data_IF_711690580436
#
_entry.id   IF_711690580436
#
_cell.length_a   1.000
_cell.length_b   1.000
_cell.length_c   1.000
_cell.angle_alpha   90.00
_cell.angle_beta   90.00
_cell.angle_gamma   90.00
#
_symmetry.space_group_name_H-M   'P 1'
#
loop_
_entity.id
_entity.type
_entity.pdbx_description
1 polymer ?
#
# COMPACT_ATOMS: atom_id res chain seq x y z
N UNK A 1 52.38 4.58 -36.65
CA UNK A 1 51.07 3.59 -36.04
C UNK A 1 50.81 4.25 -34.54
N UNK A 2 49.99 4.84 -34.74
CA UNK A 2 49.86 6.10 -33.65
C UNK A 2 48.86 4.94 -32.67
N UNK A 3 48.79 5.02 -31.37
CA UNK A 3 47.83 3.55 -30.49
C UNK A 3 47.17 4.98 -30.18
N UNK A 4 45.89 5.39 -30.38
CA UNK A 4 44.89 5.86 -29.37
C UNK A 4 44.61 4.93 -28.20
N UNK A 5 44.81 5.59 -26.89
CA UNK A 5 43.98 5.10 -25.89
C UNK A 5 42.15 5.36 -25.64
N UNK A 6 41.65 5.14 -25.92
CA UNK A 6 40.28 5.57 -25.16
C UNK A 6 40.34 5.16 -23.50
N UNK A 7 39.70 6.53 -23.12
CA UNK A 7 39.68 6.52 -21.50
C UNK A 7 38.55 6.48 -21.50
N UNK A 8 38.16 5.24 -21.01
CA UNK A 8 36.63 4.72 -20.65
C UNK A 8 36.30 5.70 -19.11
N UNK A 9 35.68 6.70 -19.29
CA UNK A 9 34.96 7.29 -18.00
C UNK A 9 33.76 6.49 -17.32
N UNK A 10 34.06 5.97 -16.10
CA UNK A 10 33.03 5.46 -15.66
C UNK A 10 32.04 6.49 -14.58
N UNK A 11 30.88 6.94 -15.25
CA UNK A 11 30.13 7.70 -14.76
C UNK A 11 29.08 6.95 -13.05
N UNK A 12 29.86 7.01 -12.39
CA UNK A 12 29.06 6.91 -10.74
C UNK A 12 27.93 7.73 -10.71
N UNK A 13 26.88 6.76 -10.94
CA UNK A 13 25.64 7.68 -10.85
C UNK A 13 25.14 7.60 -8.95
N UNK A 14 25.36 8.74 -8.38
CA UNK A 14 25.00 9.07 -7.20
C UNK A 14 23.94 8.81 -7.38
N UNK A 15 23.15 7.83 -6.25
CA UNK A 15 21.97 7.92 -6.22
C UNK A 15 21.88 8.79 -5.22
N UNK A 16 20.32 9.63 -5.66
CA UNK A 16 19.66 10.88 -4.07
C UNK A 16 19.38 10.09 -3.18
N UNK A 17 19.93 10.39 -1.93
CA UNK A 17 19.38 9.82 -0.70
C UNK A 17 17.95 9.73 -0.85
N UNK A 18 17.54 8.87 -0.83
CA UNK A 18 15.71 8.35 -0.35
C UNK A 18 15.75 9.58 0.96
N UNK A 19 14.58 10.42 0.63
CA UNK A 19 14.33 11.29 1.96
C UNK A 19 13.71 10.15 2.96
N UNK A 20 14.09 10.62 4.35
CA UNK A 20 13.32 9.65 5.35
C UNK A 20 12.18 9.99 5.42
N UNK A 21 11.75 8.74 5.18
CA UNK A 21 10.04 8.59 4.63
C UNK A 21 9.81 7.53 6.73
N UNK A 22 8.67 7.68 6.86
CA UNK A 22 8.04 7.03 8.08
C UNK A 22 7.43 5.77 7.56
N UNK A 23 7.25 4.49 7.58
CA UNK A 23 6.26 3.74 7.94
C UNK A 23 5.86 3.05 8.76
N UNK A 24 4.30 2.82 8.88
CA UNK A 24 3.74 2.08 9.88
C UNK A 24 3.20 0.77 8.93
N UNK A 25 3.88 -0.16 9.98
CA UNK A 25 3.01 -1.67 9.48
C UNK A 25 2.27 -2.29 10.52
N UNK A 26 1.40 -3.19 10.05
CA UNK A 26 0.77 -3.88 10.94
C UNK A 26 1.45 -5.31 10.53
N UNK A 27 1.64 -5.79 11.90
CA UNK A 27 1.95 -7.00 11.99
C UNK A 27 1.02 -7.94 12.40
N UNK A 28 0.88 -9.17 12.08
CA UNK A 28 -0.28 -10.01 12.88
C UNK A 28 -1.77 -9.26 12.72
N UNK A 29 -2.52 -9.04 13.78
CA UNK A 29 -3.88 -8.83 13.64
C UNK A 29 -4.18 -7.66 14.50
N UNK A 30 -2.71 -6.56 15.28
CA UNK A 30 -3.49 -6.04 16.23
C UNK A 30 -1.15 -5.13 16.29
N UNK A 31 -0.62 -5.66 16.15
CA UNK A 31 0.66 -5.11 16.96
C UNK A 31 0.96 -3.85 15.53
N UNK A 32 0.90 -2.72 15.59
CA UNK A 32 1.56 -1.65 14.87
C UNK A 32 3.37 -1.47 15.20
N UNK A 33 3.75 -1.74 14.11
CA UNK A 33 5.13 -0.94 14.20
C UNK A 33 5.64 0.55 13.03
N UNK A 34 6.49 0.76 13.69
CA UNK A 34 7.25 2.07 13.05
C UNK A 34 8.42 1.91 12.36
N UNK A 35 8.47 2.16 11.33
CA UNK A 35 9.85 1.66 10.77
C UNK A 35 10.58 3.44 9.76
N UNK A 36 11.87 3.47 9.96
CA UNK A 36 12.47 4.07 9.55
C UNK A 36 12.91 3.42 7.93
N UNK A 37 12.27 4.21 6.91
CA UNK A 37 12.25 3.19 5.73
C UNK A 37 14.28 3.80 5.55
N UNK A 38 14.16 4.90 5.49
CA UNK A 38 15.94 5.26 5.27
C UNK A 38 17.04 3.75 5.76
N UNK A 39 16.88 3.40 6.82
CA UNK A 39 17.57 2.31 7.47
C UNK A 39 17.16 0.89 6.95
N UNK A 40 15.80 0.91 7.03
CA UNK A 40 14.65 -0.37 6.92
C UNK A 40 14.81 -1.08 8.60
N UNK A 41 14.52 -0.13 9.43
CA UNK A 41 14.77 -1.03 10.92
C UNK A 41 13.34 -0.40 11.65
N UNK A 42 13.14 -0.92 12.55
CA UNK A 42 11.81 -0.63 13.41
C UNK A 42 12.36 -0.21 14.44
N UNK A 43 11.83 1.07 15.11
CA UNK A 43 11.94 2.15 15.69
C UNK A 43 11.15 2.14 17.33
N UNK A 44 9.80 1.53 16.52
CA UNK A 44 8.79 1.42 17.79
C UNK A 44 7.77 0.15 17.31
N UNK A 45 7.14 -0.19 18.08
CA UNK A 45 6.28 -1.65 17.93
C UNK A 45 4.86 -1.42 19.41
N UNK A 46 4.18 -1.53 18.86
CA UNK A 46 3.03 -1.12 20.50
C UNK A 46 1.55 -2.19 19.83
N UNK A 47 1.24 -2.70 20.61
CA UNK A 47 0.29 -4.02 20.77
C UNK A 47 -0.95 -3.29 20.92
N UNK A 48 -2.26 -3.49 19.81
CA UNK A 48 -3.68 -2.99 20.51
C UNK A 48 -4.17 -4.05 21.09
N UNK A 49 -4.24 -3.52 22.76
CA UNK A 49 -5.42 -4.17 23.47
C UNK A 49 -6.94 -5.08 22.99
N UNK A 50 -7.28 -5.67 22.81
CA UNK A 50 -8.84 -5.98 22.45
C UNK A 50 -9.14 -5.80 20.89
N UNK A 51 -8.31 -5.06 20.24
CA UNK A 51 -8.28 -4.82 18.72
C UNK A 51 -7.79 -5.54 17.48
N UNK A 52 -8.79 -5.85 17.18
CA UNK A 52 -8.08 -6.82 15.69
C UNK A 52 -8.57 -5.89 14.41
N UNK A 53 -7.40 -5.47 13.89
CA UNK A 53 -7.09 -4.49 12.75
C UNK A 53 -7.63 -5.70 11.50
N UNK A 54 -8.01 -5.10 10.50
CA UNK A 54 -8.39 -5.65 9.21
C UNK A 54 -7.44 -5.28 8.30
N UNK A 55 -7.22 -4.05 8.38
CA UNK A 55 -5.94 -2.57 7.42
C UNK A 55 -6.05 -1.56 8.43
N UNK A 56 -4.54 -1.12 7.89
CA UNK A 56 -4.60 0.51 8.29
C UNK A 56 -4.22 1.53 7.09
N UNK A 57 -4.23 2.81 7.24
CA UNK A 57 -3.51 3.72 6.02
C UNK A 57 -3.55 5.09 6.55
N UNK A 58 -3.22 5.85 5.96
CA UNK A 58 -2.22 7.47 6.21
C UNK A 58 -3.45 7.93 5.32
N UNK A 59 -4.68 8.75 6.19
CA UNK A 59 -5.55 9.84 5.63
C UNK A 59 -4.28 11.03 5.38
N UNK A 60 -4.00 11.33 3.95
CA UNK A 60 -3.44 12.53 3.78
C UNK A 60 -4.11 13.64 4.35
N UNK A 61 -5.42 13.72 3.79
CA UNK A 61 -6.07 14.87 4.33
C UNK A 61 -6.12 15.80 5.85
N UNK A 62 -6.24 14.39 6.51
CA UNK A 62 -6.21 14.78 8.39
C UNK A 62 -4.57 14.57 8.86
N UNK A 63 -3.37 13.90 7.86
CA UNK A 63 -2.91 13.48 8.72
C UNK A 63 -2.70 12.17 9.90
N UNK A 64 -3.65 11.39 9.64
CA UNK A 64 -3.93 10.61 10.71
C UNK A 64 -3.59 9.09 10.02
N UNK A 65 -3.41 8.35 10.87
CA UNK A 65 -3.37 6.86 10.59
C UNK A 65 -5.03 6.43 10.58
N UNK A 66 -5.64 5.73 10.25
CA UNK A 66 -6.75 4.91 10.01
C UNK A 66 -6.59 3.64 10.25
N UNK A 67 -7.41 3.29 11.02
CA UNK A 67 -7.51 1.62 11.01
C UNK A 67 -8.80 0.83 11.04
N UNK A 68 -9.14 -0.17 10.04
CA UNK A 68 -10.87 -0.93 9.88
C UNK A 68 -10.39 -1.90 10.81
N UNK A 69 -11.04 -2.07 11.75
CA UNK A 69 -11.05 -3.21 12.85
C UNK A 69 -12.10 -4.40 12.46
N UNK A 70 -11.73 -5.29 12.93
CA UNK A 70 -12.75 -7.08 12.12
C UNK A 70 -13.99 -6.44 12.47
N UNK A 71 -14.54 -5.83 13.64
CA UNK A 71 -16.31 -5.32 13.49
C UNK A 71 -16.09 -4.09 12.63
N UNK A 72 -15.70 -4.14 12.06
CA UNK A 72 -15.88 -2.48 10.77
C UNK A 72 -16.16 -1.33 11.32
N UNK A 73 -15.72 -0.93 12.58
CA UNK A 73 -15.48 0.27 12.76
C UNK A 73 -14.10 0.83 12.36
N UNK A 74 -14.09 1.84 11.98
CA UNK A 74 -13.23 2.96 11.28
C UNK A 74 -12.86 3.86 12.49
N UNK A 75 -11.15 3.47 12.93
CA UNK A 75 -11.22 4.26 13.93
C UNK A 75 -9.43 5.28 13.45
N UNK A 76 -9.21 5.98 14.22
CA UNK A 76 -7.72 6.61 14.04
C UNK A 76 -6.96 6.09 14.80
N UNK A 77 -5.61 6.32 14.83
CA UNK A 77 -4.61 4.95 15.30
C UNK A 77 -3.33 6.15 15.59
N UNK A 78 -3.09 6.39 16.65
CA UNK A 78 -1.23 6.54 17.10
C UNK A 78 -0.39 5.59 17.54
N UNK A 79 0.51 5.77 16.33
CA UNK A 79 1.48 4.38 16.13
C UNK A 79 2.27 4.32 17.03
N UNK A 80 2.41 5.74 18.05
CA UNK A 80 3.98 6.30 19.05
C UNK A 80 3.23 5.17 20.40
N UNK A 81 1.51 5.56 20.51
CA UNK A 81 1.29 4.86 21.87
C UNK A 81 0.33 4.08 21.88
N UNK A 82 -0.25 3.50 20.49
CA UNK A 82 -1.69 2.45 20.36
C UNK A 82 -2.69 2.86 20.82
N UNK A 83 -2.36 4.18 21.37
CA UNK A 83 -4.25 5.19 21.27
C UNK A 83 -4.93 5.22 19.91
N UNK A 84 -6.42 4.94 20.50
CA UNK A 84 -7.32 4.59 19.00
C UNK A 84 -8.91 5.47 19.72
N UNK A 85 -9.30 6.42 18.39
CA UNK A 85 -10.75 6.56 19.07
C UNK A 85 -10.97 6.38 17.22
N UNK A 86 -12.48 6.03 17.39
CA UNK A 86 -13.50 5.81 16.48
C UNK A 86 -13.53 6.80 16.01
N UNK A 87 -14.07 6.94 14.76
CA UNK A 87 -14.44 7.55 13.53
C UNK A 87 -16.18 7.48 13.52
N UNK A 88 -16.43 6.01 13.13
CA UNK A 88 -17.80 6.03 12.75
C UNK A 88 -17.19 4.40 12.45
N UNK A 89 -18.78 3.63 11.95
CA UNK A 89 -19.06 2.29 11.77
C UNK A 89 -19.78 2.01 10.43
N UNK A 90 -18.97 1.23 9.72
CA UNK A 90 -19.84 0.69 8.30
C UNK A 90 -21.18 0.60 8.58
N UNK A 91 -22.04 1.01 8.09
CA UNK A 91 -23.35 1.31 7.75
C UNK A 91 -23.87 0.24 7.13
N UNK A 92 -23.22 -0.64 6.96
CA UNK A 92 -23.53 -1.91 6.23
C UNK A 92 -22.20 -2.82 6.22
N UNK A 93 -22.35 -3.47 7.07
CA UNK A 93 -21.44 -4.94 7.59
C UNK A 93 -20.93 -5.43 5.77
N UNK A 94 -19.34 -5.09 5.55
CA UNK A 94 -19.26 -5.42 4.04
C UNK A 94 -19.01 -7.45 4.34
N UNK A 95 -18.61 -8.06 2.58
CA UNK A 95 -18.61 -9.90 3.22
C UNK A 95 -17.13 -9.77 3.39
N UNK A 96 -16.53 -10.16 4.43
CA UNK A 96 -14.98 -10.93 4.63
C UNK A 96 -14.96 -12.20 3.68
N UNK A 97 -14.34 -12.08 2.84
CA UNK A 97 -14.34 -13.82 2.26
C UNK A 97 -12.91 -14.48 3.00
N UNK A 98 -12.28 -15.36 2.35
CA UNK A 98 -10.99 -16.38 3.31
C UNK A 98 -9.91 -15.05 2.34
N UNK A 99 -9.79 -13.99 1.67
CA UNK A 99 -8.95 -13.45 1.49
C UNK A 99 -8.47 -12.12 2.06
N UNK A 100 -7.62 -11.63 2.05
CA UNK A 100 -6.76 -10.58 2.83
C UNK A 100 -7.91 -9.50 2.38
N UNK A 101 -8.22 -8.66 3.51
CA UNK A 101 -8.91 -7.28 2.89
C UNK A 101 -7.65 -6.47 2.97
N UNK A 102 -8.20 -5.35 1.67
CA UNK A 102 -7.61 -4.06 1.30
C UNK A 102 -7.75 -2.86 2.23
N UNK A 103 -7.55 -2.53 3.12
CA UNK A 103 -7.98 -0.52 3.46
C UNK A 103 -6.89 0.03 2.55
N UNK A 104 -7.35 1.55 2.16
CA UNK A 104 -6.47 2.43 1.40
C UNK A 104 -7.29 3.13 1.63
N UNK A 105 -7.29 4.70 1.65
CA UNK A 105 -7.62 6.13 1.53
C UNK A 105 -7.11 6.76 -0.01
N UNK A 106 -8.25 6.81 -0.69
CA UNK A 106 -8.06 7.60 -1.89
C UNK A 106 -8.08 9.18 -1.39
N UNK A 107 -6.84 9.98 -1.84
CA UNK A 107 -6.68 11.42 -1.36
C UNK A 107 -7.86 12.02 -1.47
N UNK A 108 -8.42 11.81 -3.02
CA UNK A 108 -8.75 13.01 -3.71
C UNK A 108 -10.03 13.38 -3.02
N UNK A 109 -11.01 12.17 -3.21
CA UNK A 109 -12.67 12.29 -2.64
C UNK A 109 -12.55 12.16 -0.98
N UNK A 110 -11.80 11.86 -0.56
CA UNK A 110 -11.19 11.34 0.90
C UNK A 110 -12.05 10.43 1.40
N UNK A 111 -11.92 9.09 0.60
CA UNK A 111 -12.87 7.84 0.73
C UNK A 111 -11.86 6.71 1.05
N UNK A 112 -12.46 5.74 2.05
CA UNK A 112 -11.83 4.44 1.90
C UNK A 112 -11.85 3.50 1.04
N UNK A 113 -11.07 3.03 0.54
CA UNK A 113 -11.12 1.46 -0.44
C UNK A 113 -11.34 0.35 0.48
N UNK A 114 -12.29 0.14 0.41
CA UNK A 114 -12.30 -1.23 1.05
C UNK A 114 -12.57 -2.57 0.46
N UNK A 115 -11.52 -3.38 0.23
CA UNK A 115 -11.78 -4.92 -1.08
C UNK A 115 -11.45 -6.21 -0.21
N UNK A 116 -12.20 -6.90 -0.55
CA UNK A 116 -11.22 -8.81 -0.45
C UNK A 116 -11.72 -9.05 -1.56
N UNK A 117 -11.11 -10.07 -2.32
CA UNK A 117 -11.74 -10.86 -3.38
C UNK A 117 -11.75 -9.87 -4.78
N UNK A 118 -13.27 -10.42 -5.30
CA UNK A 118 -13.48 -9.62 -5.86
C UNK A 118 -14.40 -8.13 -5.86
N UNK A 119 -14.64 -7.87 -4.50
CA UNK A 119 -15.51 -7.06 -4.09
C UNK A 119 -14.69 -5.40 -4.07
N UNK A 120 -15.44 -4.87 -4.23
CA UNK A 120 -14.83 -3.31 -4.48
C UNK A 120 -15.78 -2.23 -3.96
N UNK A 121 -15.32 -1.92 -2.83
CA UNK A 121 -16.37 -0.69 -2.05
C UNK A 121 -15.65 0.73 -1.52
N UNK A 122 -16.23 1.87 -1.89
CA UNK A 122 -15.61 3.54 -0.97
C UNK A 122 -16.70 3.58 0.20
N UNK A 123 -16.12 3.62 1.57
CA UNK A 123 -16.57 3.98 2.00
C UNK A 123 -16.21 5.40 2.49
N UNK A 124 -17.16 6.07 3.26
CA UNK A 124 -17.29 7.77 4.07
C UNK A 124 -16.81 7.03 5.50
N UNK A 125 -15.38 7.81 5.42
CA UNK A 125 -15.07 7.36 6.92
C UNK A 125 -15.08 8.25 8.13
N UNK A 126 -16.21 8.61 7.78
CA UNK A 126 -16.83 9.93 9.30
C UNK A 126 -17.86 9.77 9.36
N UNK A 127 -18.82 8.97 8.18
CA UNK A 127 -19.74 8.60 8.74
C UNK A 127 -20.52 7.13 8.40
N UNK A 128 -19.46 6.32 7.70
CA UNK A 128 -19.72 4.67 7.73
C UNK A 128 -20.23 4.69 6.62
N UNK A 129 -20.55 5.39 5.68
CA UNK A 129 -22.05 5.14 4.16
C UNK A 129 -20.92 4.21 3.38
N UNK A 130 -21.33 3.33 2.49
CA UNK A 130 -20.45 2.35 2.06
C UNK A 130 -21.52 2.76 0.74
N UNK A 131 -20.30 2.84 -0.63
CA UNK A 131 -21.54 2.69 -1.52
C UNK A 131 -20.12 1.36 -2.42
N UNK A 132 -20.87 0.28 -2.99
CA UNK A 132 -20.63 -0.65 -3.64
C UNK A 132 -19.83 -0.14 -4.82
N UNK A 133 -19.24 -0.51 -5.68
CA UNK A 133 -19.06 -0.05 -6.88
C UNK A 133 -18.48 -1.90 -7.53
N UNK A 134 -18.22 -1.73 -8.93
CA UNK A 134 -18.13 -2.71 -9.98
C UNK A 134 -17.12 -4.08 -9.32
N UNK A 135 -17.47 -4.90 -9.68
CA UNK A 135 -16.70 -6.18 -8.70
C UNK A 135 -15.18 -6.31 -9.64
N UNK A 136 -14.24 -6.15 -9.08
CA UNK A 136 -12.56 -6.63 -9.61
C UNK A 136 -12.84 -6.94 -11.16
N UNK A 137 -12.10 -7.32 -12.39
CA UNK A 137 -12.13 -7.91 -13.16
C UNK A 137 -11.13 -7.01 -13.80
N UNK A 138 -9.86 -8.14 -14.90
CA UNK A 138 -9.21 -7.44 -15.64
C UNK A 138 -10.15 -7.33 -17.02
N UNK A 139 -9.24 -5.95 -17.88
CA UNK A 139 -9.83 -5.48 -18.61
C UNK A 139 -9.81 -6.68 -19.30
N UNK A 140 -10.84 -6.61 -20.93
CA UNK A 140 -11.05 -7.47 -21.79
C UNK A 140 -9.96 -7.98 -22.43
N UNK A 141 -8.85 -6.72 -22.84
CA UNK A 141 -7.97 -7.06 -23.56
C UNK A 141 -6.61 -7.01 -23.22
N UNK A 142 -6.70 -6.91 -21.79
CA UNK A 142 -5.60 -7.35 -20.90
C UNK A 142 -5.08 -9.02 -21.39
N UNK A 143 -3.74 -9.27 -20.91
CA UNK A 143 -3.60 -10.79 -21.33
C UNK A 143 -3.90 -11.97 -19.85
N UNK A 144 -4.63 -11.18 -19.01
CA UNK A 144 -4.88 -12.04 -17.97
C UNK A 144 -6.33 -12.04 -17.89
N UNK A 145 -6.86 -11.46 -19.00
CA UNK A 145 -8.50 -11.37 -19.03
C UNK A 145 -9.35 -12.52 -18.47
N UNK A 146 -9.02 -13.34 -18.63
CA UNK A 146 -9.51 -15.02 -18.01
C UNK A 146 -9.31 -15.45 -16.39
N UNK A 147 -8.65 -14.63 -16.20
CA UNK A 147 -7.96 -15.20 -14.61
C UNK A 147 -8.46 -14.17 -13.50
N UNK A 148 -9.01 -14.79 -12.69
CA UNK A 148 -9.74 -14.26 -11.33
C UNK A 148 -8.58 -13.13 -10.77
N UNK A 149 -9.14 -12.00 -10.42
CA UNK A 149 -7.88 -11.05 -9.64
C UNK A 149 -7.90 -11.34 -8.42
N UNK A 150 -7.03 -11.70 -7.53
CA UNK A 150 -6.24 -12.31 -6.23
C UNK A 150 -5.39 -10.44 -5.89
N UNK A 151 -6.03 -9.84 -5.82
CA UNK A 151 -5.62 -8.04 -4.79
C UNK A 151 -5.55 -8.30 -3.69
N UNK A 152 -4.42 -7.97 -2.60
CA UNK A 152 -4.24 -8.14 -1.92
C UNK A 152 -3.66 -7.21 -0.97
N UNK A 153 -3.14 -5.71 -2.03
CA UNK A 153 -2.92 -4.80 -1.49
C UNK A 153 -2.58 -3.43 -2.16
N UNK A 154 -3.00 -2.46 -2.04
CA UNK A 154 -3.37 -1.15 -2.97
C UNK A 154 -2.41 0.15 -2.66
N UNK A 155 -2.25 0.93 -3.21
CA UNK A 155 -1.52 2.31 -3.26
C UNK A 155 -2.13 3.52 -4.23
N UNK A 156 -2.35 4.50 -3.63
CA UNK A 156 -2.90 5.52 -4.48
C UNK A 156 -1.87 6.69 -4.58
N UNK A 157 -0.75 6.73 -5.82
CA UNK A 157 -0.25 8.45 -5.88
C UNK A 157 -0.57 9.32 -5.41
N UNK A 158 0.40 10.40 -5.09
CA UNK A 158 -0.58 11.88 -4.49
C UNK A 158 -0.77 12.15 -3.52
N UNK A 159 -0.80 11.00 -2.32
CA UNK A 159 -0.92 10.92 -1.08
C UNK A 159 -0.71 11.83 -0.21
N UNK A 160 -0.97 13.35 -0.75
CA UNK A 160 -0.16 14.31 0.15
C UNK A 160 -1.29 15.50 -0.08
N UNK A 161 -1.71 15.78 1.38
CA UNK A 161 -2.66 16.70 1.30
C UNK A 161 -3.91 16.73 0.92
N UNK A 162 -4.55 17.65 0.05
CA UNK A 162 -5.60 17.33 -1.05
C UNK A 162 -5.42 17.29 -2.50
N UNK A 163 -4.68 16.37 -3.13
CA UNK A 163 -4.75 16.54 -4.11
C UNK A 163 -5.68 16.91 -5.62
N UNK A 164 -5.59 17.42 -6.60
CA UNK A 164 -6.33 17.55 -7.65
C UNK A 164 -6.81 15.82 -8.58
N UNK A 165 -5.43 14.93 -8.60
CA UNK A 165 -6.00 13.96 -9.48
C UNK A 165 -4.95 12.85 -8.45
N UNK A 166 -5.55 11.54 -8.61
CA UNK A 166 -4.36 10.08 -8.31
C UNK A 166 -5.04 9.12 -9.34
N UNK A 167 -4.29 7.97 -9.10
CA UNK A 167 -4.41 7.15 -9.40
C UNK A 167 -4.28 6.08 -8.22
N UNK A 168 -4.77 4.69 -8.67
CA UNK A 168 -4.71 3.55 -8.04
C UNK A 168 -3.52 2.58 -8.57
N UNK A 169 -2.84 1.92 -7.85
CA UNK A 169 -2.33 0.70 -7.85
C UNK A 169 -2.48 -0.47 -7.01
N UNK A 170 -2.19 -1.95 -7.76
CA UNK A 170 -3.10 -2.91 -6.96
C UNK A 170 -1.50 -3.38 -7.01
N UNK A 171 -1.71 -4.64 -5.90
CA UNK A 171 -1.10 -6.24 -5.98
C UNK A 171 -1.53 -7.25 -6.25
N UNK A 172 -1.64 -8.23 -7.33
CA UNK A 172 -2.17 -9.54 -7.44
C UNK A 172 -1.27 -10.45 -6.79
N UNK A 173 -1.38 -11.04 -6.04
CA UNK A 173 -0.91 -11.94 -5.59
C UNK A 173 -0.79 -13.49 -6.61
N UNK A 174 -1.73 -13.25 -6.86
CA UNK A 174 -1.71 -14.86 -8.19
C UNK A 174 -0.65 -14.70 -9.16
N UNK A 175 -0.28 -13.38 -9.62
CA UNK A 175 0.11 -13.01 -10.90
C UNK A 175 1.70 -12.21 -10.13
N UNK A 176 1.81 -12.29 -9.20
CA UNK A 176 3.05 -12.08 -8.55
C UNK A 176 3.10 -10.56 -9.31
N UNK A 177 2.19 -9.78 -9.57
CA UNK A 177 2.51 -8.51 -10.41
C UNK A 177 1.79 -7.08 -9.69
N UNK A 178 2.02 -6.32 -10.51
CA UNK A 178 1.77 -4.92 -10.36
C UNK A 178 0.47 -4.50 -11.51
N UNK A 179 -0.53 -4.33 -10.69
CA UNK A 179 -2.13 -3.85 -11.55
C UNK A 179 -2.39 -2.34 -11.06
N UNK A 180 -2.92 -1.94 -12.41
CA UNK A 180 -3.24 -0.32 -12.57
C UNK A 180 -4.88 -0.51 -12.54
N UNK A 181 -5.59 0.13 -11.34
CA UNK A 181 -6.64 -0.09 -11.53
C UNK A 181 -7.04 1.05 -12.35
N UNK A 182 -7.72 0.81 -13.54
CA UNK A 182 -7.80 2.04 -14.47
C UNK A 182 -9.03 2.57 -14.89
N UNK A 183 -10.37 1.93 -14.04
CA UNK A 183 -11.70 2.53 -13.76
C UNK A 183 -12.02 2.22 -12.50
N UNK A 184 -11.21 2.68 -11.34
CA UNK A 184 -11.57 2.02 -10.28
C UNK A 184 -13.11 1.62 -9.64
N UNK A 185 -14.04 2.62 -10.03
CA UNK A 185 -15.48 2.60 -9.57
C UNK A 185 -16.32 1.02 -10.44
N UNK A 186 -15.24 1.03 -11.49
CA UNK A 186 -15.81 -0.30 -12.20
C UNK A 186 -15.09 -1.56 -12.10
N UNK A 187 -14.17 -1.43 -11.24
CA UNK A 187 -13.74 -2.74 -11.15
C UNK A 187 -12.34 -2.99 -12.08
N UNK A 188 -12.28 -2.38 -12.88
CA UNK A 188 -11.40 -2.49 -14.09
C UNK A 188 -9.98 -2.45 -13.56
N UNK A 189 -9.23 -3.92 -14.26
CA UNK A 189 -7.57 -3.99 -14.08
C UNK A 189 -6.79 -3.63 -15.26
N UNK A 190 -5.92 -3.61 -15.19
CA UNK A 190 -5.09 -3.78 -16.17
C UNK A 190 -3.02 -3.81 -15.78
N UNK A 191 -2.43 -5.23 -16.43
CA UNK A 191 -1.58 -5.46 -15.92
C UNK A 191 -0.19 -4.54 -16.20
N UNK A 192 0.88 -4.77 -14.77
CA UNK A 192 1.59 -3.38 -15.99
C UNK A 192 2.76 -4.33 -15.65
N UNK A 193 3.25 -5.31 -14.42
CA UNK A 193 4.31 -6.14 -14.70
C UNK A 193 4.85 -7.28 -13.60
N UNK A 194 5.64 -8.17 -13.83
CA UNK A 194 5.61 -9.07 -12.81
C UNK A 194 6.67 -8.04 -11.82
N UNK A 195 6.68 -8.58 -9.91
CA UNK A 195 7.40 -7.36 -9.38
C UNK A 195 8.84 -8.21 -9.28
N UNK A 196 9.15 -9.64 -10.06
CA UNK A 196 10.48 -10.06 -10.01
C UNK A 196 11.03 -10.40 -8.75
N UNK A 197 10.13 -10.80 -7.94
CA UNK A 197 10.76 -10.83 -5.96
C UNK A 197 9.75 -12.11 -5.85
N UNK A 198 10.32 -13.23 -5.23
CA UNK A 198 9.80 -14.34 -4.39
C UNK A 198 8.86 -13.61 -3.40
N UNK A 199 8.15 -13.31 -2.79
CA UNK A 199 7.41 -12.84 -1.61
C UNK A 199 7.68 -13.82 -0.64
N UNK A 200 8.23 -13.68 0.68
CA UNK A 200 8.63 -14.46 1.76
C UNK A 200 7.18 -14.73 2.56
N UNK A 201 6.19 -13.33 2.59
CA UNK A 201 5.29 -13.75 3.26
C UNK A 201 3.80 -13.31 3.00
N UNK A 202 3.29 -12.05 3.46
CA UNK A 202 2.38 -11.37 3.24
C UNK A 202 3.04 -10.09 2.14
N UNK A 203 2.28 -10.08 1.14
CA UNK A 203 2.20 -8.51 0.63
C UNK A 203 1.78 -7.53 1.05
N UNK A 204 2.13 -6.29 1.30
CA UNK A 204 1.67 -4.97 1.46
C UNK A 204 2.45 -4.00 0.72
N UNK A 205 1.80 -2.81 0.77
CA UNK A 205 2.22 -1.71 -0.80
C UNK A 205 1.12 -0.45 -0.07
N UNK A 206 2.10 0.25 -0.18
CA UNK A 206 1.46 2.00 -0.04
C UNK A 206 2.52 2.79 -1.22
N UNK A 207 1.93 4.06 -1.08
CA UNK A 207 2.65 4.95 -2.25
C UNK A 207 2.64 5.93 -1.56
N UNK A 208 3.40 6.36 -1.68
CA UNK A 208 4.22 7.76 -0.66
C UNK A 208 4.37 8.94 -1.97
N UNK A 209 3.74 9.82 -1.51
CA UNK A 209 3.15 11.35 -2.60
C UNK A 209 4.11 12.38 -1.46
N UNK A 210 4.55 12.91 -2.17
CA UNK A 210 5.22 14.69 -1.44
C UNK A 210 4.69 15.66 -1.66
N UNK A 211 4.63 16.69 -1.74
CA UNK A 211 4.57 18.14 -1.61
C UNK A 211 4.99 18.66 -2.62
N UNK A 212 6.25 18.07 -3.13
CA UNK A 212 7.13 18.22 -4.53
C UNK A 212 6.09 17.30 -5.58
N UNK A 213 5.17 16.84 -5.56
CA UNK A 213 4.45 15.71 -6.59
C UNK A 213 5.29 14.35 -6.68
N UNK A 214 6.28 13.98 -6.09
CA UNK A 214 7.10 13.12 -6.26
C UNK A 214 6.36 11.58 -5.72
N UNK A 215 6.21 10.56 -6.29
CA UNK A 215 5.72 9.18 -5.95
C UNK A 215 6.73 8.34 -5.37
N UNK A 216 6.34 7.66 -4.38
CA UNK A 216 7.58 6.33 -4.35
C UNK A 216 6.49 5.74 -3.50
N UNK A 217 6.81 4.29 -4.61
CA UNK A 217 6.60 2.94 -4.03
C UNK A 217 6.59 2.35 -2.85
N UNK A 218 5.93 1.32 -2.29
CA UNK A 218 6.79 0.77 -1.02
C UNK A 218 5.76 -0.50 -1.47
N UNK A 219 7.02 -1.55 -1.43
CA UNK A 219 6.36 -3.22 -1.36
C UNK A 219 6.67 -3.56 0.20
N UNK A 220 5.87 -4.41 0.49
CA UNK A 220 6.31 -5.34 1.94
C UNK A 220 6.27 -6.71 1.44
N UNK A 221 7.50 -7.17 1.46
CA UNK A 221 7.29 -9.20 1.50
C UNK A 221 7.08 -9.75 2.85
N UNK A 222 7.11 -9.09 3.56
CA UNK A 222 6.95 -9.85 5.12
C UNK A 222 7.69 -9.62 5.97
N UNK A 223 9.40 -9.94 5.52
CA UNK A 223 10.38 -9.86 6.32
C UNK A 223 11.30 -8.54 5.63
N UNK A 224 10.68 -7.85 5.06
CA UNK A 224 11.86 -7.41 3.33
C UNK A 224 10.73 -5.84 3.23
N UNK A 225 11.74 -4.79 3.07
CA UNK A 225 10.75 -3.93 2.06
C UNK A 225 11.51 -3.63 0.99
N UNK A 226 10.99 -3.01 0.16
CA UNK A 226 11.25 -2.71 -1.47
C UNK A 226 10.56 -1.27 -1.86
N UNK A 227 11.07 -0.96 -2.79
CA UNK A 227 10.70 0.29 -4.15
C UNK A 227 10.36 -0.44 -5.28
N UNK A 228 9.46 0.38 -5.69
CA UNK A 228 8.45 -0.70 -6.98
C UNK A 228 8.71 0.57 -7.77
N UNK A 229 8.87 0.43 -9.15
CA UNK A 229 8.40 1.07 -10.39
C UNK A 229 7.60 0.98 -11.01
N UNK A 230 6.37 2.02 -10.61
CA UNK A 230 4.99 2.17 -11.17
C UNK A 230 4.80 1.69 -12.55
N UNK A 231 5.98 1.92 -13.59
CA UNK A 231 5.68 1.72 -14.85
C UNK A 231 6.07 0.10 -15.77
N UNK A 232 6.89 -0.30 -14.70
CA UNK A 232 7.16 -1.98 -14.66
C UNK A 232 6.59 -2.55 -14.16
N UNK A 233 6.55 -2.40 -12.55
CA UNK A 233 5.92 -3.49 -11.67
C UNK A 233 7.26 -3.91 -10.70
N UNK A 234 8.61 -3.87 -11.51
CA UNK A 234 9.92 -4.13 -10.85
C UNK A 234 10.31 -3.46 -9.72
N UNK A 235 11.06 -4.38 -9.18
CA UNK A 235 11.63 -3.91 -7.67
C UNK A 235 12.81 -2.88 -8.11
N UNK A 236 13.30 -1.80 -7.85
CA UNK A 236 14.45 -0.81 -7.62
C UNK A 236 15.47 -0.88 -6.82
N UNK A 237 14.97 -1.26 -5.42
CA UNK A 237 15.42 -1.38 -4.15
C UNK A 237 15.35 -2.31 -3.21
N UNK A 238 15.76 -3.15 -2.42
CA UNK A 238 15.74 -4.18 -1.38
C UNK A 238 16.43 -3.67 -0.19
N UNK A 239 15.50 -4.19 0.93
CA UNK A 239 16.26 -4.08 2.11
C UNK A 239 15.59 -5.05 3.44
N UNK A 240 16.03 -5.87 3.69
CA UNK A 240 15.45 -6.58 4.96
C UNK A 240 15.61 -5.88 6.62
N UNK A 241 13.99 -6.10 6.62
CA UNK A 241 13.88 -4.94 8.24
C UNK A 241 14.70 -5.73 9.10
N UNK A 242 14.84 -4.87 10.01
CA UNK A 242 15.96 -5.14 11.18
C UNK A 242 15.12 -4.64 12.51
N UNK A 243 15.09 -5.73 13.16
CA UNK A 243 14.44 -5.80 14.59
C UNK A 243 13.10 -5.89 13.99
N UNK A 244 12.35 -6.44 13.11
CA UNK A 244 11.16 -6.83 12.82
C UNK A 244 11.24 -8.11 14.02
N UNK A 245 9.63 -8.83 14.90
CA UNK A 245 8.60 -9.68 15.14
C UNK A 245 8.08 -9.96 14.71
N UNK A 246 7.83 -11.10 13.64
CA UNK A 246 6.98 -11.37 12.58
C UNK A 246 7.17 -11.20 11.70
N UNK A 247 5.70 -10.87 10.81
CA UNK A 247 5.74 -10.46 9.30
C UNK A 247 4.64 -9.55 9.00
N UNK A 248 5.08 -8.11 8.28
CA UNK A 248 4.10 -7.33 8.10
C UNK A 248 3.06 -7.57 6.99
N UNK A 249 1.88 -7.32 6.75
CA UNK A 249 0.52 -7.47 6.18
C UNK A 249 0.39 -6.88 5.71
N UNK A 250 0.55 -5.49 6.20
CA UNK A 250 -0.47 -4.20 5.93
C UNK A 250 0.80 -3.02 5.86
N UNK A 251 0.91 -2.15 5.48
CA UNK A 251 1.71 -1.35 5.28
C UNK A 251 1.17 0.12 5.13
N UNK A 252 1.85 1.65 5.38
CA UNK A 252 1.48 3.11 5.08
C UNK A 252 2.17 3.85 5.27
N UNK A 253 2.80 4.42 4.52
CA UNK A 253 3.69 5.47 4.32
C UNK A 253 3.32 7.03 5.17
N UNK A 254 4.21 7.52 5.61
CA UNK A 254 3.36 8.75 6.29
C UNK A 254 4.79 9.77 5.60
N UNK A 255 4.44 10.58 4.61
CA UNK A 255 5.06 11.49 3.64
C UNK A 255 6.10 12.22 4.72
#
# INVERSE_FOLDING_TARGET
MTKFIMALAATTAFAAPLSAQTAIGLVGDNTIVTIDTSTATVSNSVTLEGITLLGIDYRAATGQIIGVTSEQAIITLDPATGKTAELSKMATMLPLGDMPVVVDVNPVPDRLRFMTGTTNHRVNMDTGEVTVDGELHFDAADTNAATPPMIVAVGYINSFGMPESTAMYDLDAGLNALIRQTAPNDGTLATIGDLGVTPNGPLSFDVAGSAQGTNTAWLGTGDALHTVDLETGAIIESWALNGLDGMIRDLTIIP
#
